data_IF_101709219162
#
_entry.id   IF_101709219162
#
_cell.length_a   1.000
_cell.length_b   1.000
_cell.length_c   1.000
_cell.angle_alpha   90.00
_cell.angle_beta   90.00
_cell.angle_gamma   90.00
#
_symmetry.space_group_name_H-M   'P 1'
#
loop_
_entity.id
_entity.type
_entity.pdbx_description
1 polymer ?
#
# COMPACT_ATOMS: atom_id res chain seq x y z
N UNK A 1 31.61 -28.81 -40.31
CA UNK A 1 30.97 -29.36 -38.91
C UNK A 1 29.66 -28.68 -38.98
N UNK A 2 28.92 -30.00 -38.70
CA UNK A 2 27.47 -29.37 -38.27
C UNK A 2 27.09 -28.91 -37.11
N UNK A 3 25.98 -28.13 -37.07
CA UNK A 3 24.80 -27.96 -36.40
C UNK A 3 24.15 -26.99 -36.49
N UNK A 4 23.01 -27.65 -37.17
CA UNK A 4 21.88 -26.85 -36.93
C UNK A 4 20.48 -27.75 -35.45
N UNK A 5 20.32 -27.02 -34.91
CA UNK A 5 19.10 -27.86 -33.97
C UNK A 5 17.91 -26.14 -33.43
N UNK A 6 16.75 -26.35 -34.55
CA UNK A 6 15.61 -26.05 -33.91
C UNK A 6 15.61 -26.65 -32.83
N UNK A 7 14.80 -25.21 -32.23
CA UNK A 7 13.73 -25.56 -31.11
C UNK A 7 12.27 -24.09 -30.94
N UNK A 8 12.17 -23.84 -31.51
CA UNK A 8 10.95 -23.31 -31.34
C UNK A 8 10.36 -23.66 -29.31
N UNK A 9 10.34 -23.68 -28.41
CA UNK A 9 9.90 -23.98 -27.62
C UNK A 9 8.91 -22.40 -27.00
N UNK A 10 7.39 -23.12 -27.74
CA UNK A 10 6.38 -21.98 -26.49
C UNK A 10 5.98 -23.25 -25.44
N UNK A 11 7.00 -22.05 -24.51
CA UNK A 11 6.43 -22.72 -23.24
C UNK A 11 4.92 -22.21 -22.62
N UNK A 12 3.97 -22.95 -23.20
CA UNK A 12 2.58 -22.38 -22.79
C UNK A 12 2.58 -22.46 -21.17
N UNK A 13 2.54 -21.38 -20.32
CA UNK A 13 2.15 -20.73 -18.66
C UNK A 13 1.39 -21.28 -18.57
N UNK A 14 0.80 -22.37 -18.36
CA UNK A 14 -0.05 -22.52 -17.41
C UNK A 14 -0.12 -21.99 -16.01
N UNK A 15 -0.87 -20.55 -15.30
CA UNK A 15 -0.82 -20.04 -14.11
C UNK A 15 -1.67 -20.79 -13.08
N UNK A 16 -1.65 -21.63 -12.15
CA UNK A 16 -2.86 -22.46 -11.74
C UNK A 16 -2.71 -21.79 -10.68
N UNK A 17 -4.01 -20.73 -10.77
CA UNK A 17 -4.60 -19.71 -9.73
C UNK A 17 -5.06 -21.03 -8.52
N UNK A 18 -4.50 -21.01 -7.30
CA UNK A 18 -4.82 -21.68 -6.20
C UNK A 18 -5.56 -20.80 -5.73
N UNK A 19 -6.61 -21.20 -5.64
CA UNK A 19 -7.31 -20.74 -4.48
C UNK A 19 -7.37 -20.50 -3.15
N UNK A 20 -6.62 -19.96 -2.43
CA UNK A 20 -6.32 -20.30 -1.13
C UNK A 20 -7.81 -20.13 -0.40
N UNK A 21 -8.71 -20.70 0.49
CA UNK A 21 -9.82 -19.94 1.33
C UNK A 21 -9.21 -19.93 2.68
N UNK A 22 -9.86 -18.61 2.94
CA UNK A 22 -9.63 -18.51 4.47
C UNK A 22 -8.14 -18.28 5.04
N UNK A 23 -7.49 -16.87 4.81
CA UNK A 23 -6.92 -16.05 5.62
C UNK A 23 -7.34 -14.95 6.19
N UNK A 24 -7.49 -15.30 7.67
CA UNK A 24 -7.60 -13.88 8.16
C UNK A 24 -6.34 -13.46 8.39
N UNK A 25 -6.71 -12.40 6.90
CA UNK A 25 -5.68 -11.53 6.43
C UNK A 25 -5.02 -10.79 7.99
N UNK A 26 -3.65 -11.05 8.65
CA UNK A 26 -3.14 -10.00 9.35
C UNK A 26 -2.86 -8.57 8.84
N UNK A 27 -3.31 -7.78 9.77
CA UNK A 27 -2.66 -6.16 9.60
C UNK A 27 -1.37 -6.02 8.99
N UNK A 28 -0.85 -5.22 8.04
CA UNK A 28 0.15 -5.27 7.79
C UNK A 28 1.04 -3.96 8.11
N UNK A 29 1.85 -4.35 9.18
CA UNK A 29 2.72 -3.17 9.97
C UNK A 29 3.70 -3.03 8.72
N UNK A 30 4.28 -1.50 8.85
CA UNK A 30 5.19 -1.27 8.31
C UNK A 30 5.99 0.07 9.42
N UNK A 31 7.53 -0.13 9.49
CA UNK A 31 7.78 0.86 10.70
C UNK A 31 6.64 1.56 11.53
N UNK A 32 6.35 0.65 12.43
CA UNK A 32 5.02 0.68 13.21
C UNK A 32 3.91 1.06 12.61
N UNK A 33 3.46 1.77 11.32
CA UNK A 33 2.07 2.21 10.57
C UNK A 33 1.76 0.78 10.32
N UNK A 34 0.03 0.69 10.99
CA UNK A 34 -0.88 -0.36 10.62
C UNK A 34 -1.13 0.10 9.43
N UNK A 35 -1.37 -0.94 8.36
CA UNK A 35 -2.10 -0.46 7.27
C UNK A 35 -3.43 -1.64 7.03
N UNK A 36 -4.35 -1.01 5.90
CA UNK A 36 -5.48 -2.26 5.91
C UNK A 36 -4.92 -3.51 5.33
N UNK A 37 -5.83 -4.83 5.66
CA UNK A 37 -5.63 -5.91 5.32
C UNK A 37 -5.53 -6.03 4.02
N UNK A 38 -4.19 -6.84 3.44
CA UNK A 38 -4.12 -7.47 1.85
C UNK A 38 -3.50 -5.71 0.96
N UNK A 39 -2.97 -5.11 1.78
CA UNK A 39 -2.01 -3.71 1.16
C UNK A 39 -0.36 -4.69 0.53
N UNK A 40 -0.56 -4.36 -0.47
CA UNK A 40 0.28 -4.79 -1.33
C UNK A 40 1.63 -4.37 -1.55
N UNK A 41 2.73 -4.14 -1.42
CA UNK A 41 3.88 -3.29 -1.80
C UNK A 41 4.20 -3.30 -3.10
N UNK A 42 4.68 -2.10 -3.37
CA UNK A 42 4.40 -1.66 -4.93
C UNK A 42 5.84 -0.79 -4.94
N UNK A 43 6.41 -0.21 -4.12
CA UNK A 43 7.55 0.06 -4.48
C UNK A 43 7.72 0.52 -3.17
N UNK A 44 9.21 1.34 -2.73
CA UNK A 44 9.78 1.70 -1.48
C UNK A 44 9.00 2.35 -0.71
N UNK A 45 8.42 2.40 0.46
CA UNK A 45 7.07 2.21 1.37
C UNK A 45 6.05 2.45 0.60
N UNK A 46 5.64 2.10 -0.80
CA UNK A 46 4.64 2.71 -1.57
C UNK A 46 3.50 1.20 -1.32
N UNK A 47 2.51 1.02 -1.09
CA UNK A 47 1.44 0.28 -1.07
C UNK A 47 0.31 0.37 -1.54
N UNK A 48 -0.14 -0.48 -2.32
CA UNK A 48 -1.87 -0.42 -2.83
C UNK A 48 -2.73 -1.23 -1.81
N UNK A 49 -3.53 -0.71 -1.58
CA UNK A 49 -4.62 -0.89 -0.59
C UNK A 49 -6.01 -1.46 -1.57
N UNK A 50 -6.45 -2.99 -1.67
CA UNK A 50 -7.31 -3.29 -2.75
C UNK A 50 -8.88 -2.98 -1.90
N UNK A 51 -8.70 -2.17 -0.73
CA UNK A 51 -10.39 -1.23 -0.34
C UNK A 51 -10.27 0.26 -1.24
N UNK A 52 -11.48 0.75 -1.08
CA UNK A 52 -12.44 1.67 -1.67
C UNK A 52 -11.54 3.18 -0.90
N UNK A 53 -11.12 4.30 -1.27
CA UNK A 53 -10.66 5.50 -0.72
C UNK A 53 -11.45 5.82 0.61
N UNK A 54 -12.93 5.43 0.36
CA UNK A 54 -13.89 6.00 1.56
C UNK A 54 -13.61 4.68 2.70
N UNK A 55 -13.53 3.86 2.65
CA UNK A 55 -13.24 2.18 3.25
C UNK A 55 -11.97 2.74 3.77
N UNK A 56 -10.88 2.84 3.06
CA UNK A 56 -9.37 3.29 3.43
C UNK A 56 -9.35 4.38 4.66
N UNK A 57 -10.34 4.99 4.49
CA UNK A 57 -10.50 6.49 5.53
C UNK A 57 -10.89 6.08 6.48
N UNK A 58 -12.50 5.52 6.43
CA UNK A 58 -12.09 4.60 7.77
C UNK A 58 -12.14 3.62 8.33
N UNK A 59 -10.77 3.14 7.99
CA UNK A 59 -10.19 2.27 8.65
C UNK A 59 -8.90 2.98 9.68
N UNK A 60 -8.37 3.40 8.93
CA UNK A 60 -7.74 4.55 9.31
C UNK A 60 -7.89 5.67 10.79
N UNK A 61 -9.51 6.04 10.56
CA UNK A 61 -10.38 6.56 11.64
C UNK A 61 -10.38 5.80 12.63
N UNK A 62 -10.65 4.25 12.68
CA UNK A 62 -10.64 3.40 13.52
C UNK A 62 -9.31 2.94 14.27
N UNK A 63 -7.80 2.82 13.55
CA UNK A 63 -7.00 2.70 13.97
C UNK A 63 -6.20 4.03 14.19
N UNK A 64 -6.07 4.84 13.84
CA UNK A 64 -5.66 6.11 14.35
C UNK A 64 -6.66 7.53 14.58
N UNK A 65 -6.90 7.46 16.14
CA UNK A 65 -8.48 8.43 16.75
C UNK A 65 -7.95 9.94 16.39
N UNK A 66 -8.30 10.28 17.19
CA UNK A 66 -8.46 12.17 16.97
C UNK A 66 -6.59 12.73 16.90
N UNK A 67 -5.69 12.35 17.95
CA UNK A 67 -4.29 12.79 17.93
C UNK A 67 -3.81 12.91 16.49
N UNK A 68 -4.22 12.08 15.33
CA UNK A 68 -3.17 11.81 13.89
C UNK A 68 -4.47 12.57 13.59
N UNK A 69 -3.51 13.99 13.24
CA UNK A 69 -4.30 14.93 12.26
C UNK A 69 -4.47 14.57 10.99
N UNK A 70 -5.67 14.61 9.95
CA UNK A 70 -5.68 14.73 9.04
C UNK A 70 -5.30 15.98 8.06
N UNK A 71 -4.51 15.65 7.16
CA UNK A 71 -4.25 17.12 6.57
C UNK A 71 -4.93 17.17 5.32
N UNK A 72 -5.70 17.79 3.78
CA UNK A 72 -5.68 17.44 2.49
C UNK A 72 -4.25 17.90 1.86
N UNK A 73 -3.55 16.95 1.52
CA UNK A 73 -2.35 17.29 0.82
C UNK A 73 -3.36 17.80 -0.91
N UNK A 74 -4.25 18.10 -1.73
CA UNK A 74 -4.84 18.44 -2.52
C UNK A 74 -5.93 19.15 -2.53
N UNK A 75 -6.20 20.68 -3.38
CA UNK A 75 -7.51 20.84 -3.05
C UNK A 75 -7.99 21.06 -4.29
N UNK A 76 -8.14 19.86 -5.31
CA UNK A 76 -8.41 20.06 -6.53
C UNK A 76 -9.89 18.90 -6.79
N UNK A 77 -10.78 19.61 -7.43
CA UNK A 77 -11.70 18.79 -7.60
C UNK A 77 -11.79 17.55 -7.98
N UNK A 78 -12.07 16.58 -7.78
CA UNK A 78 -11.85 14.91 -8.12
C UNK A 78 -10.01 14.07 -7.61
N UNK A 79 -9.26 15.14 -6.75
CA UNK A 79 -8.11 14.71 -6.44
C UNK A 79 -8.72 14.15 -4.99
N UNK A 80 -8.89 13.11 -4.44
CA UNK A 80 -8.99 12.25 -2.97
C UNK A 80 -7.12 12.33 -2.52
N UNK A 81 -6.95 13.06 -1.76
CA UNK A 81 -5.50 12.85 -1.27
C UNK A 81 -5.68 13.26 0.32
N UNK A 82 -4.87 12.51 1.47
CA UNK A 82 -4.72 13.01 2.73
C UNK A 82 -4.07 12.69 3.41
N UNK A 83 -3.20 13.59 4.45
CA UNK A 83 -1.70 12.88 5.09
C UNK A 83 -2.46 12.48 6.25
N UNK A 84 -1.98 12.18 6.88
CA UNK A 84 -1.99 11.56 8.32
C UNK A 84 -0.86 12.12 9.41
N UNK A 85 -0.26 12.51 10.40
CA UNK A 85 0.70 13.03 11.05
C UNK A 85 0.58 12.30 12.01
N UNK A 86 1.98 11.50 12.48
CA UNK A 86 1.82 10.86 13.84
C UNK A 86 2.58 11.91 14.63
N UNK A 87 1.89 12.13 15.80
CA UNK A 87 2.09 12.80 16.47
C UNK A 87 3.47 12.78 17.02
N UNK A 88 3.92 11.58 17.24
CA UNK A 88 5.46 11.39 18.11
C UNK A 88 6.32 10.26 17.34
N UNK A 89 6.55 10.44 16.32
CA UNK A 89 7.50 9.83 15.41
C UNK A 89 9.00 10.09 15.76
N UNK A 90 9.23 8.49 15.91
CA UNK A 90 10.83 8.08 16.78
C UNK A 90 11.62 7.37 14.95
N UNK A 91 12.82 8.03 15.43
CA UNK A 91 13.69 7.48 14.39
C UNK A 91 13.94 6.04 13.73
N UNK A 92 13.42 5.81 12.64
CA UNK A 92 13.23 4.59 11.99
C UNK A 92 11.55 3.96 12.05
N UNK A 93 10.90 4.91 12.51
CA UNK A 93 9.35 4.38 12.89
C UNK A 93 8.71 5.91 11.70
N UNK A 94 7.19 5.40 11.40
CA UNK A 94 6.61 5.94 10.62
C UNK A 94 6.36 7.50 11.11
N UNK A 95 6.48 8.36 10.43
CA UNK A 95 6.56 10.23 10.46
C UNK A 95 4.39 10.46 10.06
N UNK A 96 4.40 9.82 9.37
CA UNK A 96 3.09 9.97 8.55
C UNK A 96 2.28 8.90 7.25
N UNK A 97 1.05 9.12 6.74
CA UNK A 97 1.19 8.37 5.82
C UNK A 97 0.42 9.50 5.10
N UNK A 98 0.26 9.36 3.38
CA UNK A 98 -0.03 9.81 2.35
C UNK A 98 -0.86 8.73 1.91
N UNK A 99 -2.04 9.17 1.93
CA UNK A 99 -3.39 8.49 1.51
C UNK A 99 -3.50 8.78 0.55
N UNK A 100 -3.86 8.79 -0.86
CA UNK A 100 -4.55 9.02 -2.22
C UNK A 100 -5.06 8.15 -3.01
N UNK A 101 -6.03 8.80 -3.83
CA UNK A 101 -6.28 7.63 -4.86
C UNK A 101 -5.96 8.33 -6.17
N UNK A 102 -5.36 7.41 -6.94
CA UNK A 102 -5.05 7.30 -8.28
C UNK A 102 -5.34 6.09 -9.60
N UNK A 103 -6.18 6.81 -10.48
CA UNK A 103 -6.77 6.06 -11.22
C UNK A 103 -7.41 4.55 -11.48
N UNK A 104 -8.72 4.90 -9.70
CA UNK A 104 -9.18 3.82 -8.83
C UNK A 104 -8.71 2.94 -7.93
N UNK A 105 -7.60 3.47 -8.05
CA UNK A 105 -6.38 2.70 -6.83
C UNK A 105 -6.03 3.52 -5.70
N UNK A 106 -6.28 2.59 -4.68
CA UNK A 106 -5.20 3.28 -3.49
C UNK A 106 -4.42 3.23 -3.21
N UNK A 107 -3.30 4.42 -3.18
CA UNK A 107 -1.94 4.19 -2.75
C UNK A 107 -1.77 4.90 -1.44
N UNK A 108 -1.11 4.14 -0.62
CA UNK A 108 -0.90 5.10 0.70
C UNK A 108 0.98 4.82 0.59
N UNK A 109 1.12 5.67 1.24
CA UNK A 109 2.68 6.10 0.96
C UNK A 109 3.30 6.51 2.62
N UNK A 110 4.19 5.53 3.30
CA UNK A 110 4.45 5.76 4.47
C UNK A 110 5.56 6.57 4.49
N UNK A 111 5.53 7.88 5.18
CA UNK A 111 7.33 8.79 5.70
C UNK A 111 7.39 8.12 6.46
N UNK A 112 9.25 7.89 6.46
CA UNK A 112 9.97 7.18 7.88
C UNK A 112 10.56 8.24 8.36
N UNK A 113 10.50 8.84 9.23
CA UNK A 113 11.32 9.75 9.96
C UNK A 113 12.45 8.52 9.61
N UNK A 114 13.48 9.58 9.05
CA UNK A 114 15.00 9.44 9.15
C UNK A 114 15.55 9.90 10.73
N UNK A 115 16.50 8.99 11.09
CA UNK A 115 17.53 9.57 12.42
C UNK A 115 17.96 10.55 11.84
N UNK A 116 18.88 11.73 12.39
CA UNK A 116 19.64 12.33 12.49
C UNK A 116 21.23 11.74 12.45
#
# INVERSE_FOLDING_TARGET
MTVTLFARYKAALVAVLVAVPGIALAEVKVAGAVLPDGAVKVAENRYRVPKTYEETIRFFRQTYGARFARRPIADQPGVKAVHIVNPEPRPGQWEGLNVYELKGEVRVFVLVRKGD
#
